data_IF_230220433511
#
_entry.id   IF_230220433511
#
_cell.length_a   1.000
_cell.length_b   1.000
_cell.length_c   1.000
_cell.angle_alpha   90.00
_cell.angle_beta   90.00
_cell.angle_gamma   90.00
#
_symmetry.space_group_name_H-M   'P 1'
#
loop_
_entity.id
_entity.type
_entity.pdbx_description
1 polymer ?
#
# COMPACT_ATOMS: atom_id res chain seq x y z
N UNK A 1 8.30 0.97 6.08
CA UNK A 1 9.02 1.84 7.52
C UNK A 1 8.07 2.76 7.91
N UNK A 2 7.78 3.50 7.40
CA UNK A 2 6.61 4.64 7.78
C UNK A 2 5.44 4.25 8.25
N UNK A 3 5.02 2.84 8.28
CA UNK A 3 3.89 2.45 9.09
C UNK A 3 4.21 1.34 10.04
N UNK A 4 5.32 0.96 10.26
CA UNK A 4 6.11 -0.16 11.02
C UNK A 4 5.51 -1.48 11.02
N UNK A 5 5.68 -2.06 9.56
CA UNK A 5 4.79 -3.39 9.45
C UNK A 5 6.07 -4.20 9.31
N UNK A 6 7.30 -3.65 8.85
CA UNK A 6 8.18 -4.05 8.26
C UNK A 6 9.84 -3.95 9.38
N UNK A 7 10.47 -4.61 9.60
CA UNK A 7 11.46 -3.88 10.41
C UNK A 7 12.38 -3.42 9.21
N UNK A 8 14.07 -3.74 9.33
CA UNK A 8 14.95 -3.52 8.22
C UNK A 8 15.07 -4.16 7.21
N UNK A 9 14.95 -3.85 6.41
CA UNK A 9 15.78 -4.12 4.55
C UNK A 9 16.84 -4.13 4.18
N UNK A 10 17.41 -4.87 3.14
CA UNK A 10 18.70 -4.94 2.53
C UNK A 10 18.35 -4.94 0.99
N UNK A 11 18.89 -4.26 0.19
CA UNK A 11 18.95 -4.47 -1.02
C UNK A 11 20.50 -4.72 -1.61
N UNK A 12 20.68 -6.20 -1.90
CA UNK A 12 21.65 -6.73 -2.44
C UNK A 12 22.07 -6.52 -4.20
N UNK A 13 22.84 -5.78 -4.45
CA UNK A 13 23.41 -5.63 -5.83
C UNK A 13 23.93 -7.15 -6.09
N UNK A 14 23.17 -8.32 -7.19
CA UNK A 14 23.96 -9.10 -7.83
C UNK A 14 24.13 -8.50 -9.57
N UNK A 15 24.29 -7.09 -9.53
CA UNK A 15 24.25 -6.91 -10.99
C UNK A 15 23.05 -7.89 -12.10
N UNK A 16 22.55 -7.58 -11.49
CA UNK A 16 21.34 -8.35 -12.49
C UNK A 16 20.43 -7.65 -12.06
N UNK A 17 19.06 -7.95 -11.57
CA UNK A 17 17.35 -7.17 -10.85
C UNK A 17 17.66 -7.08 -9.49
N UNK A 18 18.85 -7.49 -8.80
CA UNK A 18 18.82 -7.26 -7.23
C UNK A 18 18.22 -8.00 -6.13
N UNK A 19 18.59 -8.60 -4.84
CA UNK A 19 17.72 -9.37 -4.02
C UNK A 19 17.38 -8.16 -3.34
N UNK A 20 16.14 -8.32 -2.38
CA UNK A 20 16.00 -7.96 -1.34
C UNK A 20 15.72 -8.58 -0.35
N UNK A 21 16.00 -8.56 1.02
CA UNK A 21 16.36 -9.41 2.51
C UNK A 21 15.35 -8.46 3.16
N UNK A 22 14.30 -8.67 3.74
CA UNK A 22 13.38 -8.17 4.30
C UNK A 22 13.34 -8.79 6.12
N UNK A 23 13.64 -7.64 6.94
CA UNK A 23 13.31 -8.21 8.30
C UNK A 23 11.85 -8.41 8.70
N UNK A 24 11.26 -9.41 8.76
CA UNK A 24 9.81 -9.21 9.41
C UNK A 24 9.62 -9.41 11.10
N UNK A 25 8.96 -8.35 11.37
CA UNK A 25 9.03 -8.36 13.07
C UNK A 25 7.40 -8.62 13.61
N UNK A 26 6.52 -9.94 12.81
CA UNK A 26 5.82 -10.16 12.83
C UNK A 26 4.34 -9.33 13.30
N UNK A 27 4.21 -8.22 12.82
CA UNK A 27 3.36 -7.30 12.78
C UNK A 27 2.29 -7.51 11.76
N UNK A 28 2.56 -7.78 10.54
CA UNK A 28 1.99 -8.25 9.46
C UNK A 28 1.40 -9.58 8.90
N UNK A 29 0.03 -9.38 9.14
CA UNK A 29 -1.06 -10.09 9.36
C UNK A 29 -1.53 -10.15 7.36
N UNK A 30 -1.73 -9.81 6.54
CA UNK A 30 -1.73 -9.88 5.08
C UNK A 30 -1.13 -8.59 4.60
N UNK A 31 -0.69 -8.84 3.02
CA UNK A 31 -0.43 -7.81 2.15
C UNK A 31 -0.64 -8.86 1.08
N UNK A 32 -1.45 -8.05 0.04
CA UNK A 32 -1.71 -8.32 -0.98
C UNK A 32 -1.79 -7.10 -2.37
N UNK A 33 -1.39 -7.41 -3.45
CA UNK A 33 -1.12 -6.50 -4.85
C UNK A 33 -2.28 -6.91 -5.65
N UNK A 34 -3.38 -5.83 -6.11
CA UNK A 34 -4.56 -5.58 -6.17
C UNK A 34 -4.16 -5.64 -8.07
N UNK A 35 -4.70 -6.87 -8.74
CA UNK A 35 -4.68 -6.78 -9.89
C UNK A 35 -5.67 -7.23 -11.30
N UNK A 36 -6.31 -6.86 -12.17
CA UNK A 36 -5.81 -5.36 -12.62
C UNK A 36 -5.79 -3.96 -11.52
N UNK A 37 -5.10 -3.19 -12.06
CA UNK A 37 -5.22 -2.04 -11.08
C UNK A 37 -5.89 -0.91 -11.26
N UNK A 38 -7.10 -1.25 -10.66
CA UNK A 38 -8.40 -0.37 -10.84
C UNK A 38 -7.96 0.89 -11.23
N UNK A 39 -8.97 1.87 -11.54
CA UNK A 39 -8.70 4.04 -11.45
C UNK A 39 -10.09 4.16 -10.49
N UNK A 40 -9.69 4.67 -9.28
CA UNK A 40 -10.46 4.99 -8.23
C UNK A 40 -10.70 6.94 -7.92
N UNK A 41 -11.73 7.18 -8.22
CA UNK A 41 -12.35 8.47 -7.86
C UNK A 41 -11.79 8.50 -6.22
N UNK A 42 -12.15 9.52 -5.74
CA UNK A 42 -12.04 10.05 -4.62
C UNK A 42 -12.97 9.45 -3.57
N UNK A 43 -14.31 9.82 -4.62
CA UNK A 43 -15.28 9.44 -3.81
C UNK A 43 -15.74 8.08 -3.11
N UNK A 44 -15.70 6.95 -4.40
CA UNK A 44 -15.51 5.38 -4.58
C UNK A 44 -14.54 5.16 -3.43
N UNK A 45 -13.26 5.68 -3.00
CA UNK A 45 -12.48 5.61 -2.01
C UNK A 45 -12.82 4.79 -0.77
N UNK A 46 -14.28 5.01 0.24
CA UNK A 46 -14.58 4.48 1.04
C UNK A 46 -15.22 3.23 0.42
N UNK A 47 -15.54 3.08 -0.41
CA UNK A 47 -16.43 1.52 -0.65
C UNK A 47 -14.96 0.57 -0.53
N UNK A 48 -14.01 0.92 -1.79
CA UNK A 48 -13.14 0.08 -1.64
C UNK A 48 -12.57 -0.20 -0.19
N UNK A 49 -12.25 0.96 0.61
CA UNK A 49 -11.70 0.52 1.90
C UNK A 49 -12.63 -0.04 2.58
N UNK A 50 -14.18 -0.05 2.44
CA UNK A 50 -14.89 -1.08 3.59
C UNK A 50 -14.53 -2.52 2.28
N UNK A 51 -14.12 -2.75 1.43
CA UNK A 51 -14.25 -4.39 0.90
C UNK A 51 -12.82 -4.58 0.76
N UNK A 52 -12.10 -3.51 1.06
CA UNK A 52 -11.04 -4.30 1.25
C UNK A 52 -9.76 -4.05 2.72
N UNK A 53 -10.50 -3.30 3.31
CA UNK A 53 -9.88 -3.58 4.94
C UNK A 53 -10.86 -4.25 6.05
N UNK A 54 -10.31 -4.95 6.89
CA UNK A 54 -10.88 -5.73 7.88
C UNK A 54 -11.99 -5.22 9.07
N UNK A 55 -11.24 -3.74 9.05
CA UNK A 55 -12.04 -2.68 9.72
C UNK A 55 -11.26 -1.15 9.69
N UNK A 56 -12.37 -0.03 9.77
CA UNK A 56 -11.76 1.21 9.63
C UNK A 56 -11.00 1.60 10.69
N UNK A 57 -10.59 1.02 11.57
CA UNK A 57 -8.91 1.76 12.45
C UNK A 57 -7.90 1.33 12.23
N UNK A 58 -7.66 0.15 11.53
CA UNK A 58 -6.75 -0.52 10.56
C UNK A 58 -6.47 -1.18 9.55
N UNK A 59 -5.18 -1.05 8.70
CA UNK A 59 -4.55 -1.56 7.17
C UNK A 59 -4.83 -0.53 6.28
N UNK A 60 -4.38 -0.70 5.48
CA UNK A 60 -3.76 0.58 4.74
C UNK A 60 -4.00 0.28 2.78
N UNK A 61 -4.60 0.53 2.16
CA UNK A 61 -4.91 0.50 0.61
C UNK A 61 -3.91 1.48 0.63
N UNK A 62 -3.03 1.11 -0.68
CA UNK A 62 -1.83 2.01 -1.48
C UNK A 62 -2.45 2.62 -2.81
N UNK A 63 -1.92 3.42 -3.43
CA UNK A 63 -2.33 3.91 -4.47
C UNK A 63 -1.33 4.94 -5.37
N UNK A 64 -1.72 4.45 -6.57
CA UNK A 64 -0.71 5.17 -7.62
C UNK A 64 -1.40 6.52 -8.07
N UNK A 65 -0.61 7.72 -7.16
CA UNK A 65 -1.65 9.18 -7.64
C UNK A 65 -0.69 9.92 -8.87
N UNK A 66 -1.03 10.61 -9.33
CA UNK A 66 -0.26 11.84 -9.65
C UNK A 66 1.28 12.47 -9.05
N UNK A 67 0.44 12.76 -7.71
CA UNK A 67 1.68 12.86 -6.21
C UNK A 67 2.73 11.87 -5.90
N UNK A 68 2.46 10.74 -6.71
CA UNK A 68 3.33 9.32 -6.52
C UNK A 68 2.61 8.41 -5.82
N UNK A 69 3.04 7.27 -4.91
CA UNK A 69 2.72 6.24 -4.12
C UNK A 69 2.18 6.43 -3.06
N UNK A 70 0.46 6.79 -2.47
CA UNK A 70 0.32 7.03 -1.76
C UNK A 70 -0.26 6.47 -0.59
N UNK A 71 -0.71 6.27 0.23
CA UNK A 71 -1.92 5.37 1.34
C UNK A 71 -3.66 6.25 0.80
N UNK A 72 -4.49 5.81 1.37
CA UNK A 72 -5.60 6.13 1.01
C UNK A 72 -6.08 7.28 2.40
N UNK A 73 -5.22 7.59 3.76
CA UNK A 73 -5.24 8.69 4.03
C UNK A 73 -4.78 9.85 3.44
N UNK A 74 -3.21 9.88 2.83
CA UNK A 74 -2.74 10.73 2.34
C UNK A 74 -2.97 11.09 1.17
N UNK A 75 -3.86 10.47 0.26
CA UNK A 75 -4.61 10.41 -1.12
C UNK A 75 -5.42 11.50 -0.58
N UNK A 76 -6.50 11.16 0.56
CA UNK A 76 -7.49 11.74 1.03
C UNK A 76 -6.98 13.26 1.59
N UNK A 77 -6.32 13.07 2.16
CA UNK A 77 -5.85 14.72 2.49
C UNK A 77 -5.24 15.75 0.95
N UNK A 78 -4.73 15.02 0.15
CA UNK A 78 -4.18 15.35 -1.30
C UNK A 78 -5.13 15.76 -2.27
N UNK A 79 -6.60 15.39 -1.57
CA UNK A 79 -7.66 15.46 -2.87
C UNK A 79 -7.51 14.82 -4.08
N UNK A 80 -6.47 13.65 -4.14
CA UNK A 80 -5.79 13.28 -4.96
C UNK A 80 -6.68 11.72 -4.99
N UNK A 81 -7.42 11.23 -6.28
CA UNK A 81 -7.30 9.86 -7.01
C UNK A 81 -6.35 9.30 -7.54
N UNK A 82 -6.64 8.05 -7.76
CA UNK A 82 -5.40 7.15 -8.77
C UNK A 82 -5.97 5.92 -8.83
N UNK A 83 -4.69 5.13 -9.24
CA UNK A 83 -4.77 3.69 -9.35
C UNK A 83 -4.42 2.70 -8.21
N UNK A 84 -5.51 1.92 -7.95
CA UNK A 84 -5.36 0.70 -6.78
C UNK A 84 -3.80 -0.22 -6.99
N UNK A 85 -3.03 -0.18 -5.99
CA UNK A 85 -2.01 -0.97 -6.16
C UNK A 85 -2.12 -2.21 -5.43
N UNK A 86 -2.45 -1.73 -4.53
CA UNK A 86 -2.61 -3.49 -3.32
C UNK A 86 -3.08 -2.80 -1.75
N UNK A 87 -3.18 -3.53 -1.23
CA UNK A 87 -3.26 -3.57 0.39
C UNK A 87 -2.55 -4.06 1.25
N UNK A 88 -2.19 -3.42 2.62
CA UNK A 88 -1.46 -5.09 3.71
C UNK A 88 -2.32 -4.01 4.97
N UNK A 89 -2.23 -5.24 5.81
CA UNK A 89 -2.41 -4.94 7.26
C UNK A 89 -2.20 -5.96 8.36
#
# INVERSE_FOLDING_TARGET
MKRGYIGEFEVIDDHRSGKIVINLLGRLNKCVAICPRFDVELNDLEEYQAKLLPSRQFGYVVLTTSHGILDHEEARKKNAGGKILGMFF
#
